data_IF_351171963107
#
_entry.id   IF_351171963107
#
_cell.length_a   1.000
_cell.length_b   1.000
_cell.length_c   1.000
_cell.angle_alpha   90.00
_cell.angle_beta   90.00
_cell.angle_gamma   90.00
#
_symmetry.space_group_name_H-M   'P 1'
#
loop_
_entity.id
_entity.type
_entity.pdbx_description
1 polymer ?
#
# COMPACT_ATOMS: atom_id res chain seq x y z
N UNK A 1 14.67 2.60 10.76
CA UNK A 1 16.19 2.26 10.20
C UNK A 1 16.69 1.58 11.35
N UNK A 2 17.05 1.83 12.69
CA UNK A 2 17.96 0.89 13.58
C UNK A 2 16.77 -0.69 13.74
N UNK A 3 15.00 -0.20 13.83
CA UNK A 3 14.79 -1.29 14.83
C UNK A 3 14.33 -2.02 13.26
N UNK A 4 14.10 -1.62 12.44
CA UNK A 4 14.27 -2.49 10.74
C UNK A 4 15.39 -3.37 11.14
N UNK A 5 16.25 -2.91 10.90
CA UNK A 5 17.71 -3.79 11.58
C UNK A 5 17.37 -5.27 12.67
N UNK A 6 17.08 -4.24 13.92
CA UNK A 6 17.26 -5.53 14.51
C UNK A 6 15.74 -6.49 14.40
N UNK A 7 14.97 -5.81 13.73
CA UNK A 7 14.10 -7.40 13.64
C UNK A 7 14.84 -8.58 12.49
N UNK A 8 15.19 -8.42 11.84
CA UNK A 8 16.21 -9.20 11.35
C UNK A 8 16.70 -10.54 11.68
N UNK A 9 17.07 -10.07 13.61
CA UNK A 9 17.81 -10.89 14.33
C UNK A 9 16.36 -11.99 14.76
N UNK A 10 15.21 -11.48 14.78
CA UNK A 10 14.06 -12.36 14.86
C UNK A 10 13.81 -13.47 13.77
N UNK A 11 14.60 -13.58 13.11
CA UNK A 11 14.62 -13.94 11.55
C UNK A 11 16.05 -15.26 11.60
N UNK A 12 15.90 -16.39 10.13
CA UNK A 12 17.09 -16.51 10.13
C UNK A 12 17.99 -15.98 8.69
N UNK A 13 17.56 -14.58 8.60
CA UNK A 13 18.38 -13.99 7.94
C UNK A 13 19.80 -13.43 8.56
N UNK A 14 21.03 -13.43 7.52
CA UNK A 14 22.33 -12.91 7.94
C UNK A 14 21.81 -11.65 8.11
N UNK A 15 21.75 -10.57 9.27
CA UNK A 15 21.65 -8.97 9.15
C UNK A 15 22.66 -8.36 8.20
N UNK A 16 23.66 -8.66 7.78
CA UNK A 16 25.10 -8.23 6.64
C UNK A 16 24.27 -8.67 5.44
N UNK A 17 23.42 -9.05 5.36
CA UNK A 17 22.81 -9.24 3.55
C UNK A 17 21.57 -8.60 3.57
N UNK A 18 21.26 -7.66 4.34
CA UNK A 18 20.13 -6.87 4.44
C UNK A 18 20.35 -5.27 4.62
N UNK A 19 20.03 -4.63 3.11
CA UNK A 19 20.25 -3.06 3.51
C UNK A 19 18.69 -2.52 3.97
N UNK A 20 18.76 -1.86 4.63
CA UNK A 20 17.37 -0.85 5.32
C UNK A 20 17.38 0.43 4.50
N UNK A 21 16.51 0.95 4.16
CA UNK A 21 16.53 2.62 3.67
C UNK A 21 15.10 3.07 4.05
N UNK A 22 14.27 4.22 5.12
CA UNK A 22 13.57 4.74 5.41
C UNK A 22 13.46 6.23 4.89
N UNK A 23 12.73 6.42 3.51
CA UNK A 23 12.55 7.72 2.66
C UNK A 23 12.27 8.42 3.98
N UNK A 24 12.39 9.98 4.09
CA UNK A 24 12.00 10.93 4.63
C UNK A 24 11.24 11.89 3.73
N UNK A 25 9.87 12.23 3.74
CA UNK A 25 9.18 13.42 3.01
C UNK A 25 8.54 14.14 3.63
N UNK A 26 10.15 14.96 3.51
CA UNK A 26 9.48 16.45 4.51
C UNK A 26 8.34 17.26 4.04
N UNK A 27 7.45 17.67 4.95
CA UNK A 27 6.47 18.62 4.50
C UNK A 27 6.29 19.93 5.75
N UNK A 28 5.20 20.70 5.32
CA UNK A 28 4.95 21.83 6.74
C UNK A 28 5.52 21.31 7.85
N UNK A 29 4.10 20.12 8.35
CA UNK A 29 4.14 19.55 9.78
C UNK A 29 5.88 19.37 10.61
N UNK A 30 6.34 19.02 9.63
CA UNK A 30 8.23 18.46 10.14
C UNK A 30 9.29 19.56 10.60
N UNK A 31 8.52 20.85 10.50
CA UNK A 31 9.78 21.98 10.62
C UNK A 31 10.52 22.55 11.94
N UNK A 32 10.01 21.32 13.36
CA UNK A 32 10.19 21.22 14.59
C UNK A 32 11.05 20.24 14.35
N UNK A 33 11.57 19.60 13.29
CA UNK A 33 12.24 18.11 13.70
C UNK A 33 13.59 17.99 12.87
N UNK A 34 14.00 19.10 13.30
CA UNK A 34 15.68 19.23 12.59
C UNK A 34 15.79 19.64 11.24
N UNK A 35 15.21 19.16 10.65
CA UNK A 35 14.61 19.40 8.97
C UNK A 35 15.24 21.30 8.80
N UNK A 36 15.79 21.49 7.50
CA UNK A 36 16.07 23.20 7.60
C UNK A 36 14.77 23.78 6.83
N UNK A 37 14.15 23.83 7.49
CA UNK A 37 12.33 24.68 7.30
C UNK A 37 13.06 25.73 8.36
N UNK A 38 12.63 27.09 7.32
CA UNK A 38 12.57 28.66 7.82
C UNK A 38 11.22 28.76 8.29
N UNK A 39 10.87 29.04 9.15
CA UNK A 39 9.70 29.80 9.33
C UNK A 39 8.99 30.85 8.64
N UNK A 40 7.96 31.07 8.32
CA UNK A 40 7.25 32.18 7.86
C UNK A 40 7.56 31.80 6.32
N UNK A 41 8.14 30.47 5.91
CA UNK A 41 8.38 30.12 4.71
C UNK A 41 6.67 29.54 3.81
N UNK A 42 6.54 30.85 2.71
CA UNK A 42 5.16 30.58 1.93
C UNK A 42 5.29 30.14 1.16
N UNK A 43 4.02 29.12 0.70
CA UNK A 43 4.41 28.60 -0.73
C UNK A 43 4.88 29.62 -1.86
N UNK A 44 5.17 28.84 -2.57
CA UNK A 44 5.84 30.07 -3.90
C UNK A 44 7.30 31.15 -3.39
N UNK A 45 7.38 31.19 -2.08
CA UNK A 45 8.56 31.96 -1.50
C UNK A 45 9.89 30.73 -1.74
N UNK A 46 10.64 31.42 -2.01
CA UNK A 46 12.20 30.17 -2.31
C UNK A 46 12.30 29.83 -0.89
N UNK A 47 13.08 28.34 -0.94
CA UNK A 47 13.27 27.93 0.32
C UNK A 47 15.03 28.12 -0.29
N UNK A 48 15.77 28.13 1.22
CA UNK A 48 17.37 28.11 0.98
C UNK A 48 17.78 26.90 1.17
N UNK A 49 16.88 25.94 1.30
CA UNK A 49 17.09 24.40 0.89
C UNK A 49 17.14 23.91 -0.29
N UNK A 50 17.72 23.09 -0.29
CA UNK A 50 17.79 21.98 -1.42
C UNK A 50 17.30 20.71 -1.37
N UNK A 51 15.91 20.28 -0.11
CA UNK A 51 15.40 19.26 -0.07
C UNK A 51 13.99 19.66 -0.72
N UNK A 52 13.63 18.35 -1.06
CA UNK A 52 12.44 18.29 -1.70
C UNK A 52 11.30 18.12 -0.35
N UNK A 53 10.47 19.16 -0.59
CA UNK A 53 9.31 19.27 0.63
C UNK A 53 8.46 18.83 -0.21
N UNK A 54 6.98 18.54 0.38
CA UNK A 54 5.50 18.50 0.13
C UNK A 54 4.54 19.28 0.98
N UNK A 55 3.49 19.49 0.43
CA UNK A 55 2.32 19.86 1.08
C UNK A 55 1.67 19.00 1.50
N UNK A 56 1.86 18.95 3.16
CA UNK A 56 1.25 18.74 4.05
C UNK A 56 1.67 17.14 3.43
N UNK A 57 0.28 16.15 3.70
CA UNK A 57 0.51 14.51 3.34
C UNK A 57 0.43 14.17 2.28
N UNK A 58 0.54 15.46 0.70
CA UNK A 58 0.24 15.39 -0.25
C UNK A 58 1.67 13.90 -1.17
N UNK A 59 2.70 13.75 -0.31
CA UNK A 59 3.38 12.83 -0.74
C UNK A 59 3.26 11.64 -0.58
N UNK A 60 2.23 11.09 -0.27
CA UNK A 60 1.42 9.95 0.08
C UNK A 60 0.45 9.67 -1.49
N UNK A 61 0.48 10.50 -1.74
CA UNK A 61 -0.72 10.62 -3.30
C UNK A 61 -0.06 10.99 -4.50
N UNK A 62 1.52 10.74 -4.63
CA UNK A 62 2.78 11.30 -5.55
C UNK A 62 2.72 12.46 -6.49
N UNK A 63 1.98 13.67 -5.16
CA UNK A 63 2.29 15.00 -5.67
C UNK A 63 3.48 15.32 -5.95
N UNK A 64 3.43 16.34 -6.94
CA UNK A 64 5.15 16.82 -7.13
C UNK A 64 5.75 17.58 -5.58
N UNK A 65 6.94 18.00 -5.69
CA UNK A 65 7.50 18.83 -4.41
C UNK A 65 7.35 20.11 -4.42
N UNK A 66 6.66 20.86 -3.17
CA UNK A 66 6.28 22.26 -3.02
C UNK A 66 8.10 23.25 -2.95
N UNK A 67 8.65 22.54 -2.25
CA UNK A 67 10.41 23.35 -2.34
C UNK A 67 11.10 22.01 -3.08
N UNK A 68 12.00 22.78 -3.61
CA UNK A 68 12.75 24.04 -3.64
C UNK A 68 11.67 24.45 -4.76
N UNK A 69 11.35 26.28 -4.84
CA UNK A 69 10.52 26.67 -5.33
C UNK A 69 10.65 26.66 -6.90
N UNK A 70 11.57 26.58 -7.11
CA UNK A 70 12.18 26.79 -8.53
C UNK A 70 11.86 25.42 -9.48
N UNK A 71 12.06 24.27 -8.82
CA UNK A 71 12.02 23.21 -9.11
C UNK A 71 10.83 22.00 -8.72
N UNK A 72 9.67 22.44 -8.82
CA UNK A 72 8.44 21.51 -8.35
C UNK A 72 7.74 20.77 -9.17
N UNK A 73 9.01 19.70 -10.17
CA UNK A 73 8.50 19.14 -10.84
C UNK A 73 8.39 17.19 -10.59
N UNK A 74 9.31 17.21 -8.92
CA UNK A 74 9.80 15.51 -8.79
C UNK A 74 8.50 15.29 -8.05
N UNK A 75 7.83 14.72 -8.18
CA UNK A 75 7.31 13.25 -7.80
C UNK A 75 7.24 12.40 -6.58
N UNK A 76 6.82 12.40 -5.36
CA UNK A 76 7.29 11.59 -4.40
C UNK A 76 7.30 10.06 -5.10
N UNK A 77 6.41 9.63 -6.00
CA UNK A 77 6.51 8.23 -6.30
C UNK A 77 7.61 8.45 -7.28
N UNK A 78 8.27 9.17 -8.24
CA UNK A 78 9.32 9.25 -8.95
C UNK A 78 10.78 8.80 -7.81
N UNK A 79 10.56 9.22 -6.54
CA UNK A 79 11.84 9.13 -5.77
C UNK A 79 11.57 7.78 -5.08
N UNK A 80 10.50 6.74 -5.21
CA UNK A 80 10.13 5.24 -5.12
C UNK A 80 10.99 4.50 -6.55
N UNK A 81 10.40 5.38 -7.81
CA UNK A 81 11.54 4.55 -8.99
C UNK A 81 13.14 4.73 -8.67
N UNK A 82 13.48 5.72 -8.23
CA UNK A 82 14.74 6.20 -8.34
C UNK A 82 15.37 5.18 -6.77
N UNK A 83 14.86 5.24 -5.83
CA UNK A 83 15.23 4.08 -4.90
C UNK A 83 15.41 2.66 -5.04
N UNK A 84 14.55 2.24 -5.78
CA UNK A 84 14.10 0.98 -6.73
C UNK A 84 15.25 0.66 -7.50
N UNK A 85 15.76 1.78 -8.41
CA UNK A 85 16.73 1.98 -9.83
C UNK A 85 18.13 1.98 -8.68
N UNK A 86 18.29 2.26 -7.65
CA UNK A 86 19.31 2.66 -6.95
C UNK A 86 19.84 1.28 -6.03
N UNK A 87 18.81 0.37 -5.48
CA UNK A 87 19.05 -1.14 -4.95
C UNK A 87 19.35 -2.26 -6.19
N UNK A 88 18.16 -1.68 -6.98
CA UNK A 88 18.96 -3.06 -8.29
C UNK A 88 20.18 -2.46 -9.00
N UNK A 89 20.96 -1.22 -8.88
CA UNK A 89 22.74 -1.33 -9.35
C UNK A 89 22.99 -2.58 -9.47
N UNK A 90 23.16 -3.86 -9.75
CA UNK A 90 24.26 -4.36 -9.28
C UNK A 90 25.64 -3.85 -9.44
N UNK A 91 26.35 -3.00 -10.02
CA UNK A 91 27.85 -2.53 -9.73
C UNK A 91 27.96 -1.59 -8.59
N UNK A 92 26.77 -1.83 -7.33
CA UNK A 92 26.50 -0.81 -6.27
C UNK A 92 26.03 -2.51 -5.36
N UNK A 93 25.29 -3.07 -5.79
CA UNK A 93 24.38 -4.40 -5.51
C UNK A 93 24.62 -5.56 -5.90
N UNK A 94 25.69 -5.77 -6.14
CA UNK A 94 26.09 -7.16 -7.08
C UNK A 94 25.21 -8.55 -6.73
N UNK A 95 24.63 -8.75 -5.13
CA UNK A 95 24.28 -9.43 -4.43
C UNK A 95 22.98 -9.41 -4.11
N UNK A 96 22.00 -8.04 -4.52
CA UNK A 96 20.83 -7.93 -4.51
C UNK A 96 19.87 -8.92 -5.06
N UNK A 97 18.75 -9.44 -4.52
CA UNK A 97 18.05 -10.38 -4.45
C UNK A 97 16.43 -10.06 -4.27
N UNK A 98 16.33 -9.10 -4.00
CA UNK A 98 15.03 -8.91 -3.71
C UNK A 98 15.01 -7.56 -3.57
N UNK A 99 13.83 -6.75 -3.72
CA UNK A 99 13.69 -5.11 -3.43
C UNK A 99 12.24 -5.13 -2.40
N UNK A 100 11.99 -4.89 -1.27
CA UNK A 100 10.52 -4.68 -0.89
C UNK A 100 10.58 -3.11 -0.49
N UNK A 101 9.50 -2.89 -1.23
CA UNK A 101 9.28 -1.66 -0.61
C UNK A 101 8.06 -2.10 0.51
N UNK A 102 7.91 -1.41 1.95
CA UNK A 102 7.28 -1.33 2.96
C UNK A 102 6.36 -0.45 3.38
N UNK A 103 4.87 -0.46 3.38
CA UNK A 103 4.28 1.09 3.98
C UNK A 103 2.92 0.04 4.69
N UNK A 104 3.18 0.95 5.60
CA UNK A 104 1.84 1.02 6.72
C UNK A 104 1.53 2.61 7.15
N UNK A 105 -0.10 2.30 7.17
CA UNK A 105 -0.81 3.33 7.54
C UNK A 105 -0.74 4.46 5.94
N UNK A 106 -0.63 5.84 6.36
CA UNK A 106 0.08 6.73 4.87
C UNK A 106 0.80 6.10 4.28
N UNK A 107 1.73 5.59 4.55
CA UNK A 107 2.52 4.42 3.34
C UNK A 107 2.31 3.11 2.90
N UNK A 108 0.64 2.51 3.68
CA UNK A 108 0.18 1.58 2.68
C UNK A 108 -0.59 2.33 1.79
N UNK A 109 -1.13 3.36 2.13
CA UNK A 109 -1.83 4.06 0.82
C UNK A 109 -1.04 4.76 -0.43
N UNK A 110 -0.06 5.08 0.26
CA UNK A 110 1.20 5.66 -1.00
C UNK A 110 1.25 4.35 -1.70
N UNK A 111 1.67 3.32 -0.85
CA UNK A 111 2.08 2.40 -2.36
C UNK A 111 1.08 1.47 -2.69
N UNK A 112 -0.11 1.67 -2.49
CA UNK A 112 -0.89 0.95 -3.17
C UNK A 112 -1.92 1.94 -4.26
N UNK A 113 -1.23 3.47 -4.17
CA UNK A 113 -1.39 4.39 -5.35
C UNK A 113 -0.23 4.50 -5.99
N UNK A 114 0.96 3.83 -5.61
CA UNK A 114 1.82 3.76 -6.34
C UNK A 114 1.87 2.35 -7.43
N UNK A 115 1.47 1.68 -6.66
CA UNK A 115 0.80 0.26 -7.20
C UNK A 115 0.18 0.45 -8.77
N UNK A 116 -0.85 1.52 -8.28
CA UNK A 116 -1.76 1.82 -9.49
C UNK A 116 -1.01 2.38 -10.79
N UNK A 117 -0.43 3.01 -10.69
CA UNK A 117 0.20 4.70 -11.35
C UNK A 117 1.21 4.46 -11.52
N UNK A 118 2.02 3.58 -10.29
CA UNK A 118 3.70 3.56 -10.87
C UNK A 118 4.10 3.30 -12.02
N UNK A 119 5.38 3.51 -12.41
CA UNK A 119 6.12 2.96 -13.80
C UNK A 119 6.33 1.34 -13.76
N UNK A 120 6.14 0.86 -14.44
CA UNK A 120 6.88 -0.66 -14.38
C UNK A 120 8.15 -0.29 -14.90
N UNK A 121 9.22 -0.56 -13.77
CA UNK A 121 10.36 -0.73 -13.76
C UNK A 121 10.81 -2.11 -14.04
N UNK A 122 11.81 -1.74 -15.44
CA UNK A 122 12.48 -2.96 -16.01
C UNK A 122 13.64 -3.38 -14.39
N UNK A 123 13.66 -4.32 -13.92
CA UNK A 123 14.82 -4.82 -12.47
C UNK A 123 15.09 -6.03 -12.69
N UNK A 124 16.31 -5.98 -12.72
CA UNK A 124 17.03 -7.47 -12.59
C UNK A 124 16.48 -8.28 -11.53
N UNK A 125 16.67 -7.71 -9.96
CA UNK A 125 16.05 -7.50 -8.74
C UNK A 125 14.30 -8.06 -8.78
N UNK A 126 13.43 -8.72 -8.21
CA UNK A 126 12.45 -8.62 -8.19
C UNK A 126 11.81 -7.92 -6.98
N UNK A 127 10.75 -7.29 -7.22
CA UNK A 127 10.58 -5.68 -6.61
C UNK A 127 8.78 -6.42 -5.57
N UNK A 128 8.64 -6.50 -4.57
CA UNK A 128 7.44 -6.72 -3.58
C UNK A 128 6.91 -5.35 -3.29
N UNK A 129 5.76 -5.15 -3.10
CA UNK A 129 5.22 -4.25 -2.26
C UNK A 129 4.80 -4.64 -0.71
N UNK A 130 4.79 -4.26 0.09
CA UNK A 130 4.42 -4.56 1.10
C UNK A 130 3.45 -3.57 1.34
N UNK A 131 1.86 -3.80 1.42
CA UNK A 131 1.37 -3.08 1.47
C UNK A 131 0.06 -3.07 3.27
N UNK A 132 0.20 -2.31 3.91
CA UNK A 132 -0.60 -2.64 5.48
C UNK A 132 -0.89 -1.19 6.27
N UNK A 133 -2.74 -1.75 6.46
CA UNK A 133 -3.24 -0.81 7.28
C UNK A 133 -3.07 0.68 6.85
N UNK A 134 -3.36 0.75 5.03
CA UNK A 134 -3.72 1.75 4.59
C UNK A 134 -5.31 2.31 5.33
N UNK A 135 -6.03 3.73 5.44
CA UNK A 135 -7.22 4.18 5.79
C UNK A 135 -8.33 4.17 4.07
N UNK A 136 -7.40 4.38 3.27
CA UNK A 136 -8.29 4.56 2.44
C UNK A 136 -7.72 3.79 1.18
N UNK A 137 -8.41 3.56 -0.09
CA UNK A 137 -7.80 2.98 -1.54
C UNK A 137 -8.07 3.65 -2.69
N UNK A 138 -6.94 4.27 -3.32
CA UNK A 138 -7.94 4.41 -5.19
C UNK A 138 -8.48 3.23 -5.81
N UNK A 139 -9.47 3.30 -5.61
CA UNK A 139 -10.71 2.45 -6.34
C UNK A 139 -10.38 2.05 -7.72
N UNK A 140 -10.34 1.25 -8.29
CA UNK A 140 -10.05 0.78 -9.37
C UNK A 140 -10.95 0.84 -10.68
N UNK A 141 -12.42 1.09 -10.00
CA UNK A 141 -13.80 1.08 -10.90
C UNK A 141 -14.22 2.50 -10.32
N UNK A 142 -15.12 2.51 -11.31
CA UNK A 142 -16.59 4.04 -10.81
C UNK A 142 -17.44 3.24 -9.92
N UNK A 143 -17.42 2.30 -9.61
CA UNK A 143 -18.71 1.78 -8.66
C UNK A 143 -18.13 1.47 -7.35
N UNK A 144 -18.73 1.57 -6.32
CA UNK A 144 -18.71 1.73 -5.04
C UNK A 144 -19.18 0.89 -4.11
N UNK A 145 -19.25 -0.15 -3.20
CA UNK A 145 -19.59 -1.34 -2.71
C UNK A 145 -20.74 -0.25 -1.24
N UNK A 146 -20.62 1.13 -1.06
CA UNK A 146 -21.41 1.92 -0.33
C UNK A 146 -22.48 3.63 -1.45
N UNK A 147 -23.56 3.47 -1.01
CA UNK A 147 -24.18 4.36 -1.89
C UNK A 147 -24.22 5.88 -0.14
N UNK A 148 -23.39 6.59 -1.21
CA UNK A 148 -23.38 7.94 0.03
C UNK A 148 -24.11 8.67 -0.60
N UNK A 149 -25.14 9.66 -0.18
CA UNK A 149 -26.00 10.35 -0.84
C UNK A 149 -25.23 11.66 -1.06
N UNK A 150 -25.17 12.33 -1.93
CA UNK A 150 -24.52 13.88 -2.62
C UNK A 150 -22.74 13.99 -2.56
N UNK A 151 -22.23 12.70 -2.84
CA UNK A 151 -20.67 12.55 -2.71
C UNK A 151 -19.99 12.80 -4.21
N UNK A 152 -20.50 14.00 -4.87
CA UNK A 152 -19.92 14.60 -6.24
C UNK A 152 -18.13 14.28 -6.56
N UNK A 153 -17.53 13.60 -5.13
CA UNK A 153 -16.45 13.27 -5.12
C UNK A 153 -15.44 12.27 -4.92
N UNK A 154 -17.11 11.34 -4.86
CA UNK A 154 -16.59 9.90 -4.86
C UNK A 154 -15.39 9.20 -5.25
N UNK A 155 -15.33 9.51 -6.81
CA UNK A 155 -14.41 9.24 -7.70
C UNK A 155 -12.96 10.18 -8.17
N UNK A 156 -13.08 11.01 -7.39
CA UNK A 156 -11.61 12.10 -7.40
C UNK A 156 -10.98 11.32 -6.68
N UNK A 157 -9.42 11.97 -7.76
CA UNK A 157 -8.15 11.58 -6.85
C UNK A 157 -8.47 12.00 -5.65
N UNK A 158 -7.77 11.35 -4.52
CA UNK A 158 -7.17 10.07 -4.46
C UNK A 158 -7.99 8.76 -4.14
N UNK A 159 -8.75 8.89 -3.99
CA UNK A 159 -10.04 7.23 -4.11
C UNK A 159 -10.36 7.20 -4.92
N UNK A 160 -10.44 7.90 -6.52
CA UNK A 160 -10.46 6.97 -7.71
C UNK A 160 -9.30 8.27 -8.22
N UNK A 161 -9.56 8.00 -9.87
CA UNK A 161 -8.95 8.48 -10.70
C UNK A 161 -9.10 9.73 -11.58
N UNK A 162 -11.25 10.09 -10.88
CA UNK A 162 -11.47 11.82 -11.67
C UNK A 162 -10.71 12.83 -11.33
N UNK A 163 -10.37 14.00 -11.76
CA UNK A 163 -9.92 14.83 -12.06
C UNK A 163 -8.27 14.65 -11.28
N UNK A 164 -7.42 13.99 -11.99
CA UNK A 164 -6.49 13.65 -11.40
C UNK A 164 -5.33 14.70 -11.87
N UNK A 165 -5.32 15.30 -12.93
CA UNK A 165 -4.75 16.76 -13.21
C UNK A 165 -4.85 17.79 -12.94
N UNK A 166 -6.08 18.20 -12.36
CA UNK A 166 -6.80 19.18 -11.90
C UNK A 166 -6.52 19.33 -10.44
N UNK A 167 -6.27 18.22 -9.65
CA UNK A 167 -5.62 17.86 -9.02
C UNK A 167 -3.70 18.20 -8.68
N UNK A 168 -3.44 18.38 -9.94
CA UNK A 168 -1.73 18.72 -10.34
C UNK A 168 -0.80 17.55 -10.21
N UNK A 169 -1.62 16.34 -10.07
CA UNK A 169 -0.82 15.49 -10.56
C UNK A 169 -0.22 15.23 -12.21
N UNK A 170 0.93 14.83 -12.12
CA UNK A 170 1.76 14.70 -13.08
C UNK A 170 2.56 13.50 -13.49
N UNK A 171 2.61 12.44 -12.59
CA UNK A 171 3.29 11.35 -12.29
C UNK A 171 2.35 10.67 -12.81
N UNK A 172 2.24 9.39 -13.54
CA UNK A 172 1.03 8.85 -14.00
C UNK A 172 -0.23 9.54 -15.25
N UNK A 173 -0.01 10.57 -15.57
CA UNK A 173 -1.10 11.07 -15.73
C UNK A 173 -1.00 10.39 -17.14
N UNK A 174 -0.10 10.36 -17.98
CA UNK A 174 -0.84 9.35 -19.43
C UNK A 174 -0.99 8.01 -18.90
N UNK A 175 -0.85 7.48 -18.14
CA UNK A 175 -1.47 6.14 -17.71
C UNK A 175 -2.84 6.59 -17.68
N UNK A 176 -3.41 7.56 -16.91
CA UNK A 176 -4.56 7.39 -16.22
C UNK A 176 -5.25 7.76 -17.16
N UNK A 177 -4.59 9.06 -17.83
CA UNK A 177 -5.33 8.90 -19.54
C UNK A 177 -5.73 8.66 -19.98
N UNK A 178 -5.26 6.83 -20.13
CA UNK A 178 -5.25 5.57 -20.77
C UNK A 178 -7.00 4.83 -20.42
N UNK A 179 -7.21 5.25 -19.08
CA UNK A 179 -8.69 4.97 -18.67
C UNK A 179 -8.32 3.90 -17.71
N UNK A 180 -9.06 3.16 -16.62
CA UNK A 180 -9.34 2.37 -15.43
C UNK A 180 -8.94 1.26 -15.85
N UNK A 181 -9.27 0.60 -16.92
CA UNK A 181 -8.65 -0.99 -17.40
C UNK A 181 -6.97 -0.49 -17.69
N UNK A 182 -6.63 0.25 -18.03
CA UNK A 182 -5.20 0.81 -18.30
C UNK A 182 -4.63 0.68 -16.53
N UNK A 183 -5.16 1.47 -16.08
CA UNK A 183 -4.61 1.10 -14.56
C UNK A 183 -4.31 -0.07 -13.46
N UNK A 184 -5.88 -0.75 -13.98
CA UNK A 184 -5.72 -1.89 -13.39
C UNK A 184 -4.66 -2.91 -13.51
N UNK A 185 -4.39 -2.88 -15.09
CA UNK A 185 -3.34 -3.87 -15.99
C UNK A 185 -1.88 -3.43 -14.96
N UNK A 186 -2.14 -2.15 -15.05
CA UNK A 186 -0.66 -1.99 -14.56
C UNK A 186 -0.50 -1.91 -12.97
N UNK A 187 -1.46 -1.79 -12.39
CA UNK A 187 -1.81 -2.52 -10.58
C UNK A 187 -1.64 -3.95 -11.01
N UNK A 188 -2.45 -5.20 -11.45
CA UNK A 188 -2.39 -6.20 -11.76
C UNK A 188 -0.70 -6.84 -12.04
N UNK A 189 -0.28 -6.14 -12.40
CA UNK A 189 1.12 -6.37 -13.06
C UNK A 189 2.44 -6.23 -11.70
N UNK A 190 1.91 -5.54 -10.53
CA UNK A 190 2.47 -5.54 -9.58
C UNK A 190 2.35 -7.02 -8.72
N UNK A 191 3.78 -6.88 -7.93
CA UNK A 191 3.43 -7.96 -6.66
C UNK A 191 3.38 -7.88 -5.51
N UNK A 192 1.96 -7.73 -4.71
CA UNK A 192 1.63 -6.86 -3.11
C UNK A 192 1.61 -8.35 -2.85
N UNK A 193 2.31 -8.04 -1.25
CA UNK A 193 2.29 -8.55 0.08
C UNK A 193 1.06 -7.72 0.95
N UNK A 194 0.02 -8.01 0.71
CA UNK A 194 -1.24 -7.11 1.84
C UNK A 194 -1.05 -7.66 3.19
N UNK A 195 -1.51 -6.25 4.32
CA UNK A 195 -0.81 -7.14 5.38
C UNK A 195 -2.34 -6.03 5.81
N UNK A 196 -3.49 -6.78 6.78
CA UNK A 196 -4.46 -5.93 7.91
C UNK A 196 -4.43 -6.27 9.41
N UNK A 197 -4.35 -5.38 9.93
CA UNK A 197 -4.76 -5.27 11.75
C UNK A 197 -6.50 -5.57 11.68
N UNK A 198 -6.65 -6.82 12.67
CA UNK A 198 -7.49 -6.77 12.51
C UNK A 198 -8.65 -5.92 13.51
N UNK A 199 -7.80 -5.41 14.87
CA UNK A 199 -8.37 -4.44 15.76
C UNK A 199 -7.94 -3.34 15.29
N UNK A 200 -7.76 -2.84 14.02
CA UNK A 200 -7.68 -0.88 13.38
C UNK A 200 -8.89 -0.78 12.29
N UNK A 201 -9.86 -0.51 13.04
CA UNK A 201 -10.91 0.14 13.17
C UNK A 201 -11.41 1.63 12.43
N UNK A 202 -9.83 2.26 13.11
CA UNK A 202 -9.60 3.66 12.40
C UNK A 202 -11.11 4.16 13.28
N UNK A 203 -11.14 5.63 12.93
CA UNK A 203 -12.40 6.67 13.13
C UNK A 203 -13.44 6.18 11.59
N UNK A 204 -14.34 6.64 11.95
CA UNK A 204 -15.33 6.34 10.77
C UNK A 204 -14.85 7.40 9.69
N UNK A 205 -14.99 7.25 8.30
CA UNK A 205 -14.45 8.29 7.23
C UNK A 205 -15.13 9.71 7.66
N UNK A 206 -13.69 10.72 7.76
CA UNK A 206 -14.55 11.87 7.79
C UNK A 206 -14.76 12.95 6.48
N UNK A 207 -15.21 12.43 5.55
CA UNK A 207 -15.60 12.72 3.97
C UNK A 207 -16.07 11.54 3.20
N UNK A 208 -17.05 12.17 2.32
CA UNK A 208 -18.08 11.23 1.58
C UNK A 208 -17.60 10.20 0.76
N UNK A 209 -16.43 10.47 0.14
CA UNK A 209 -15.54 9.69 -0.86
C UNK A 209 -15.15 8.33 0.30
N UNK A 210 -14.18 8.51 0.82
CA UNK A 210 -13.19 7.14 0.97
C UNK A 210 -14.84 6.49 2.21
N UNK A 211 -15.69 6.95 2.86
CA UNK A 211 -17.38 6.31 3.03
C UNK A 211 -18.10 5.51 2.03
N UNK A 212 -17.96 5.46 0.95
CA UNK A 212 -18.70 5.20 -0.17
C UNK A 212 -17.46 3.47 -0.54
N UNK A 213 -16.53 3.24 0.29
CA UNK A 213 -15.84 1.82 -0.17
C UNK A 213 -15.55 1.60 1.34
N UNK A 214 -15.98 2.04 2.66
CA UNK A 214 -16.45 1.33 3.68
C UNK A 214 -16.45 2.70 4.75
N UNK A 215 -17.65 2.25 6.17
CA UNK A 215 -17.71 2.73 7.35
C UNK A 215 -16.43 2.94 7.85
N UNK A 216 -15.61 1.95 7.89
CA UNK A 216 -14.04 1.83 8.79
C UNK A 216 -12.93 1.35 7.57
N UNK A 217 -11.89 1.55 8.72
CA UNK A 217 -10.64 0.71 7.85
C UNK A 217 -10.74 -0.30 7.07
N UNK A 218 -11.50 -1.33 8.50
CA UNK A 218 -11.58 -2.84 7.47
C UNK A 218 -12.36 -3.36 6.94
N UNK A 219 -13.64 -2.70 7.28
CA UNK A 219 -14.53 -2.63 5.80
C UNK A 219 -14.02 -2.35 4.50
N UNK A 220 -13.48 -1.29 4.39
CA UNK A 220 -12.49 -0.49 3.60
C UNK A 220 -11.80 -1.16 2.42
N UNK A 221 -10.50 -1.98 3.34
CA UNK A 221 -9.94 -3.17 2.49
C UNK A 221 -10.51 -4.00 2.54
N UNK A 222 -11.46 -4.54 3.10
CA UNK A 222 -12.27 -5.63 2.74
C UNK A 222 -13.19 -5.77 1.79
N UNK A 223 -13.69 -4.52 1.44
CA UNK A 223 -14.67 -4.55 0.29
C UNK A 223 -13.75 -4.32 -1.07
N UNK A 224 -12.21 -3.45 -0.86
CA UNK A 224 -11.38 -3.83 -1.81
C UNK A 224 -11.12 -4.53 -2.48
N UNK A 225 -10.51 -5.54 -0.98
CA UNK A 225 -9.95 -7.00 -1.40
C UNK A 225 -10.91 -7.93 -2.35
N UNK A 226 -12.35 -7.56 -1.77
CA UNK A 226 -13.36 -8.45 -2.38
C UNK A 226 -13.63 -7.95 -4.02
N UNK A 227 -13.81 -7.09 -4.12
CA UNK A 227 -13.92 -6.34 -5.82
C UNK A 227 -13.14 -6.77 -6.23
N UNK A 228 -11.54 -6.33 -5.99
CA UNK A 228 -10.33 -6.39 -6.33
C UNK A 228 -9.40 -7.62 -6.20
N UNK A 229 -9.83 -8.66 -6.44
CA UNK A 229 -8.69 -9.97 -5.88
C UNK A 229 -7.41 -9.96 -6.25
N UNK A 230 -6.48 -10.04 -4.96
CA UNK A 230 -5.26 -10.25 -5.35
C UNK A 230 -4.57 -11.45 -6.66
N UNK A 231 -3.88 -10.35 -6.95
CA UNK A 231 -3.09 -11.42 -8.72
C UNK A 231 -2.50 -12.63 -8.44
N UNK A 232 -2.95 -13.45 -9.55
CA UNK A 232 -1.71 -14.56 -9.39
C UNK A 232 -1.68 -14.84 -10.91
N UNK A 233 -0.71 -14.25 -11.57
CA UNK A 233 -0.75 -14.62 -12.95
C UNK A 233 0.14 -15.82 -13.13
N UNK A 234 0.27 -16.72 -12.16
CA UNK A 234 0.89 -17.72 -12.46
C UNK A 234 0.89 -18.55 -11.41
N UNK A 235 -0.56 -19.44 -11.02
CA UNK A 235 -1.05 -20.08 -10.18
C UNK A 235 0.03 -21.11 -9.85
N UNK A 236 0.81 -22.17 -11.00
CA UNK A 236 1.66 -23.20 -9.95
C UNK A 236 3.42 -22.28 -9.21
N UNK A 237 3.22 -20.58 -9.81
CA UNK A 237 4.25 -20.04 -9.52
C UNK A 237 4.28 -19.42 -7.53
N UNK A 238 5.37 -18.65 -7.25
CA UNK A 238 5.42 -18.24 -6.02
C UNK A 238 5.03 -16.62 -6.52
N UNK A 239 4.92 -16.09 -7.17
CA UNK A 239 4.33 -14.54 -7.74
C UNK A 239 2.85 -14.17 -7.45
N UNK A 240 2.02 -15.18 -6.66
CA UNK A 240 0.59 -14.55 -6.62
C UNK A 240 1.40 -13.58 -5.29
N UNK A 241 0.04 -12.40 -4.84
CA UNK A 241 -0.12 -11.60 -4.33
C UNK A 241 -0.78 -12.20 -2.58
N UNK A 242 -0.08 -12.19 -1.66
CA UNK A 242 -0.47 -12.47 -0.41
C UNK A 242 -1.53 -11.78 0.58
N UNK A 243 -2.20 -12.49 1.21
CA UNK A 243 -3.26 -11.36 1.97
C UNK A 243 -2.94 -12.23 3.76
N UNK A 244 -1.79 -11.24 4.21
CA UNK A 244 -2.33 -11.76 5.99
C UNK A 244 -3.01 -10.68 6.70
N UNK A 245 -3.76 -11.33 7.71
CA UNK A 245 -4.08 -10.93 8.23
C UNK A 245 -3.52 -10.88 10.21
N UNK A 246 -3.54 -9.88 10.69
CA UNK A 246 -2.97 -9.92 12.08
C UNK A 246 -4.07 -9.50 13.01
N UNK A 247 -3.73 -10.16 14.10
CA UNK A 247 -4.42 -9.79 15.37
C UNK A 247 -3.58 -8.25 16.20
N UNK A 248 -3.62 -7.35 15.80
CA UNK A 248 -3.31 -5.93 16.04
C UNK A 248 -3.76 -4.50 16.06
N UNK A 249 -3.90 -3.79 16.54
CA UNK A 249 -4.22 -2.43 16.50
C UNK A 249 -3.92 -2.04 15.51
N UNK A 250 -3.76 -0.49 15.31
CA UNK A 250 -3.15 0.12 13.96
C UNK A 250 -1.74 0.90 14.94
N UNK A 251 -0.98 -0.41 14.81
CA UNK A 251 0.43 -0.26 15.43
C UNK A 251 1.93 -0.32 14.29
N UNK A 252 2.60 -0.34 14.01
CA UNK A 252 3.36 -0.90 13.16
C UNK A 252 4.80 -1.65 13.56
N UNK A 253 4.51 -1.22 14.98
CA UNK A 253 5.41 -2.25 15.70
C UNK A 253 5.40 -3.63 15.38
N UNK A 254 3.87 -3.62 15.85
CA UNK A 254 3.01 -4.89 16.07
C UNK A 254 3.18 -5.89 14.72
N UNK A 255 3.04 -4.75 13.68
CA UNK A 255 2.79 -5.26 12.39
C UNK A 255 4.16 -5.97 11.81
N UNK A 256 4.93 -5.33 11.77
CA UNK A 256 6.06 -4.93 11.17
C UNK A 256 6.76 -6.70 11.97
N UNK A 257 6.47 -6.73 12.78
CA UNK A 257 7.31 -7.81 13.97
C UNK A 257 5.95 -8.67 14.04
N UNK A 258 5.09 -8.40 13.31
CA UNK A 258 4.38 -10.05 13.46
C UNK A 258 5.22 -11.27 12.23
N UNK A 259 5.16 -12.54 12.43
CA UNK A 259 5.22 -13.54 12.09
C UNK A 259 4.97 -13.40 9.97
N UNK A 260 3.87 -13.04 10.15
CA UNK A 260 3.79 -12.61 8.25
C UNK A 260 4.63 -11.43 8.31
N UNK A 261 4.98 -10.16 8.68
CA UNK A 261 5.56 -9.10 8.64
C UNK A 261 6.83 -9.57 8.29
N UNK A 262 7.58 -10.18 9.45
CA UNK A 262 8.99 -10.36 9.41
C UNK A 262 9.04 -11.52 8.16
N UNK A 263 8.38 -12.17 7.53
CA UNK A 263 8.26 -13.39 6.78
C UNK A 263 8.16 -12.85 5.40
N UNK A 264 7.63 -11.87 5.07
CA UNK A 264 7.12 -10.83 3.65
C UNK A 264 8.63 -10.04 3.54
N UNK A 265 8.53 -9.64 4.38
CA UNK A 265 9.82 -8.18 4.56
C UNK A 265 11.41 -8.85 4.33
N UNK A 266 11.88 -10.18 4.99
CA UNK A 266 12.76 -10.71 5.32
C UNK A 266 13.10 -12.15 4.58
N UNK A 267 12.28 -12.71 4.51
CA UNK A 267 12.26 -14.28 4.19
C UNK A 267 11.34 -15.07 3.04
N UNK A 268 10.89 -14.40 2.78
CA UNK A 268 9.56 -14.78 1.45
C UNK A 268 10.35 -14.83 0.14
N UNK A 269 10.52 -16.01 -0.36
CA UNK A 269 10.61 -16.34 -1.82
C UNK A 269 9.53 -15.96 -2.65
N UNK A 270 9.06 -15.06 -3.01
CA UNK A 270 7.66 -14.63 -3.95
C UNK A 270 8.27 -14.60 -5.34
N UNK A 271 9.41 -14.94 -5.69
CA UNK A 271 9.93 -15.36 -7.32
C UNK A 271 10.29 -17.00 -7.22
N UNK A 272 9.90 -18.00 -6.11
CA UNK A 272 10.72 -19.28 -5.82
C UNK A 272 11.91 -19.69 -5.98
N UNK A 273 13.03 -18.31 -5.95
CA UNK A 273 14.44 -18.61 -6.17
C UNK A 273 14.75 -19.57 -5.62
N UNK A 274 15.29 -21.00 -6.11
CA UNK A 274 15.98 -22.10 -5.30
C UNK A 274 17.13 -22.28 -4.57
N UNK A 275 17.67 -21.14 -4.95
CA UNK A 275 19.12 -20.70 -4.08
C UNK A 275 18.70 -20.15 -2.55
N UNK A 276 17.54 -19.81 -2.49
CA UNK A 276 17.17 -19.27 -1.21
C UNK A 276 16.46 -20.32 -0.47
N UNK A 277 17.13 -20.09 0.90
CA UNK A 277 16.58 -21.46 1.74
C UNK A 277 15.50 -20.58 2.67
N UNK A 278 15.01 -19.91 2.46
CA UNK A 278 14.10 -19.45 3.71
C UNK A 278 12.73 -18.94 3.18
N UNK A 279 12.05 -19.67 2.31
CA UNK A 279 10.60 -19.56 2.11
C UNK A 279 9.88 -20.51 2.83
N UNK A 280 9.24 -19.92 4.07
CA UNK A 280 8.89 -20.36 5.05
C UNK A 280 7.26 -20.50 4.61
N UNK A 281 6.56 -20.61 3.66
CA UNK A 281 5.79 -21.08 3.05
C UNK A 281 4.68 -20.70 3.87
N UNK A 282 4.74 -19.62 3.69
CA UNK A 282 2.90 -18.82 4.10
C UNK A 282 2.42 -18.99 2.72
N UNK A 283 1.12 -19.42 3.05
CA UNK A 283 0.11 -19.76 1.85
C UNK A 283 0.01 -18.20 1.09
N UNK A 284 0.17 -18.52 -0.62
CA UNK A 284 -0.03 -17.33 -1.24
C UNK A 284 -1.40 -17.76 -1.93
N UNK A 285 -1.94 -17.08 -2.10
CA UNK A 285 -3.60 -17.09 -2.41
C UNK A 285 -3.12 -17.19 -4.01
N UNK A 286 -4.17 -17.77 -4.55
CA UNK A 286 -4.65 -18.62 -5.97
C UNK A 286 -5.23 -17.72 -6.69
N UNK A 287 -5.75 -17.44 -8.00
CA UNK A 287 -6.40 -16.30 -8.43
C UNK A 287 -8.01 -17.39 -8.68
N UNK A 288 -8.76 -16.59 -7.64
CA UNK A 288 -10.17 -17.31 -7.85
C UNK A 288 -10.44 -17.96 -6.28
N UNK A 289 -9.09 -17.73 -5.51
CA UNK A 289 -9.22 -18.37 -3.96
C UNK A 289 -10.14 -17.21 -3.18
N UNK A 290 -10.75 -17.29 -2.10
CA UNK A 290 -10.95 -16.31 -1.82
C UNK A 290 -9.43 -15.57 -0.90
N UNK A 291 -9.79 -14.29 -1.01
CA UNK A 291 -8.74 -13.32 -0.32
C UNK A 291 -8.29 -13.44 1.28
N UNK A 292 -9.28 -14.13 2.10
CA UNK A 292 -9.19 -14.36 2.79
C UNK A 292 -8.20 -15.33 3.72
N UNK A 293 -7.48 -15.83 4.12
CA UNK A 293 -6.73 -16.68 4.94
C UNK A 293 -7.54 -17.47 5.61
N UNK A 294 -7.58 -18.93 5.92
CA UNK A 294 -8.17 -19.53 7.02
C UNK A 294 -8.08 -18.91 8.18
N UNK A 295 -8.71 -18.64 9.49
CA UNK A 295 -8.27 -18.22 10.72
C UNK A 295 -7.66 -18.36 11.40
N UNK A 296 -6.75 -20.01 10.83
CA UNK A 296 -5.70 -20.41 11.50
C UNK A 296 -4.66 -20.08 10.85
N UNK A 297 -4.15 -19.73 10.02
CA UNK A 297 -3.09 -18.82 9.64
C UNK A 297 -3.03 -16.96 9.26
N UNK A 298 -3.60 -16.81 10.74
CA UNK A 298 -3.81 -15.36 11.33
C UNK A 298 -2.31 -15.53 11.84
N UNK A 299 -1.38 -14.41 11.68
CA UNK A 299 -0.14 -14.73 11.99
C UNK A 299 0.41 -14.16 13.75
N UNK A 300 -0.50 -14.22 14.40
CA UNK A 300 -0.29 -13.45 15.67
C UNK A 300 -0.65 -14.74 16.74
N UNK A 301 -0.06 -15.29 17.86
CA UNK A 301 -0.43 -16.25 18.80
C UNK A 301 -1.42 -15.56 19.41
N UNK A 302 -2.51 -16.62 19.63
CA UNK A 302 -4.09 -16.33 20.58
C UNK A 302 -5.24 -15.58 19.56
N UNK A 303 -4.69 -14.97 17.90
CA UNK A 303 -5.47 -15.03 16.93
C UNK A 303 -6.38 -16.22 16.88
N UNK A 304 -7.62 -16.09 17.50
CA UNK A 304 -8.96 -17.07 17.52
C UNK A 304 -9.80 -17.18 16.30
N UNK A 305 -10.22 -16.22 15.21
CA UNK A 305 -10.94 -15.94 14.61
C UNK A 305 -10.69 -14.73 13.83
N UNK A 306 -10.41 -14.64 12.49
CA UNK A 306 -10.65 -13.53 11.33
C UNK A 306 -12.28 -13.17 11.63
N UNK A 307 -13.02 -13.78 11.28
CA UNK A 307 -14.44 -13.67 11.10
C UNK A 307 -15.30 -12.66 12.35
N UNK A 308 -14.41 -12.51 13.36
CA UNK A 308 -15.04 -11.84 14.52
C UNK A 308 -14.14 -11.05 14.87
N UNK A 309 -14.21 -9.50 14.87
CA UNK A 309 -13.18 -8.51 15.75
C UNK A 309 -14.18 -7.89 16.72
N UNK A 310 -13.15 -6.76 17.51
CA UNK A 310 -13.60 -6.38 18.29
C UNK A 310 -14.94 -5.31 18.30
N UNK A 311 -15.08 -5.01 17.27
CA UNK A 311 -16.53 -4.76 16.95
C UNK A 311 -18.10 -4.82 17.02
N UNK A 312 -17.66 -6.60 17.02
CA UNK A 312 -18.67 -7.39 16.81
C UNK A 312 -19.57 -8.13 15.77
N UNK A 313 -18.48 -7.15 14.13
CA UNK A 313 -19.12 -7.27 12.91
C UNK A 313 -18.40 -8.70 12.89
N UNK A 314 -18.88 -9.66 12.06
CA UNK A 314 -18.43 -11.00 11.19
C UNK A 314 -18.25 -10.19 9.74
N UNK A 315 -17.01 -10.76 9.45
CA UNK A 315 -16.91 -10.32 7.96
C UNK A 315 -17.69 -11.10 6.83
N UNK A 316 -18.38 -12.64 7.64
CA UNK A 316 -19.19 -13.79 7.23
C UNK A 316 -20.57 -12.37 6.06
N UNK A 317 -20.91 -11.05 6.66
CA UNK A 317 -22.13 -10.08 6.54
C UNK A 317 -21.10 -9.49 5.31
N UNK A 318 -19.95 -9.54 4.80
CA UNK A 318 -19.34 -8.40 4.04
C UNK A 318 -18.50 -9.30 2.74
N UNK A 319 -18.85 -11.05 3.01
CA UNK A 319 -18.08 -11.70 1.62
C UNK A 319 -19.60 -12.17 1.33
N UNK A 320 -19.93 -12.05 0.40
CA UNK A 320 -20.72 -12.89 -0.53
C UNK A 320 -19.53 -13.27 -1.55
N UNK A 321 -20.16 -14.58 -1.65
CA UNK A 321 -19.26 -15.50 -3.08
C UNK A 321 -18.68 -14.80 -4.07
N UNK A 322 -19.01 -13.51 -4.29
CA UNK A 322 -19.31 -13.13 -5.60
C UNK A 322 -18.92 -11.81 -5.39
N UNK A 323 -17.87 -10.93 -6.38
CA UNK A 323 -17.94 -9.54 -6.12
C UNK A 323 -19.48 -8.73 -6.42
N UNK A 324 -20.03 -8.19 -5.97
CA UNK A 324 -21.10 -7.57 -6.10
C UNK A 324 -20.90 -7.19 -7.76
N UNK A 325 -22.28 -7.14 -8.20
CA UNK A 325 -22.83 -6.52 -9.30
C UNK A 325 -23.04 -5.40 -8.62
N UNK A 326 -23.23 -4.42 -9.80
CA UNK A 326 -22.73 -3.35 -10.19
C UNK A 326 -24.62 -3.01 -9.61
N UNK A 327 -25.32 -3.90 -9.53
CA UNK A 327 -27.28 -3.42 -9.61
C UNK A 327 -26.85 -3.58 -7.91
N UNK A 328 -26.14 -5.09 -7.36
CA UNK A 328 -26.58 -5.29 -6.01
C UNK A 328 -25.30 -4.50 -4.89
N UNK A 329 -24.11 -3.60 -5.29
CA UNK A 329 -23.93 -2.67 -4.82
C UNK A 329 -24.56 -1.55 -4.25
N UNK A 330 -25.33 -1.36 -5.22
CA UNK A 330 -26.39 -0.13 -5.18
C UNK A 330 -27.70 -0.21 -4.54
N UNK A 331 -28.01 -1.55 -4.68
CA UNK A 331 -29.32 -2.41 -3.40
C UNK A 331 -29.47 -2.89 -2.35
N UNK A 332 -28.12 -3.59 -2.04
CA UNK A 332 -27.81 -3.59 -1.03
C UNK A 332 -27.40 -2.99 0.42
N UNK A 333 -27.43 -1.59 0.00
CA UNK A 333 -27.14 -0.45 0.88
C UNK A 333 -27.82 0.92 1.26
N UNK A 334 -29.37 0.56 1.24
CA UNK A 334 -30.06 1.25 1.41
C UNK A 334 -30.73 0.50 2.70
N UNK A 335 -29.98 0.09 3.60
CA UNK A 335 -30.55 -0.24 5.29
C UNK A 335 -29.44 0.27 5.92
#
# INVERSE_FOLDING_TARGET
MLNALAMVQDTNVNRDSVAVMAPYFPNGDDKNYGYPWTDGLKAGRGSTTNALVWSGSQWSAGANNQYPHNSRNTSSYYILDELVRYFDDKTLFPNMKQIVLAGHSLGGQMLQRYAAIGDQLETESPVVLWIANGDSWAWLSDYRPLNVPDCPTYNDYREGFAQFVEYGMTYGASLVAQGLDAIKANFDSKQIAWARALQDFGNHASSCAPATTGQDRNERFFFFMKWFQPSCPDPSGTNCDTVDLVDAPHDNGQMFHSAAGLARLFTDNFYGDKSRAYDFGYPRKQQGDDPFPDPNLVNTPGATNYNTYAGGLTYQGCWTDQAPTTAQALSTLLY
#
